data_IF_644326044108
#
_entry.id   IF_644326044108
#
_cell.length_a   1.000
_cell.length_b   1.000
_cell.length_c   1.000
_cell.angle_alpha   90.00
_cell.angle_beta   90.00
_cell.angle_gamma   90.00
#
_symmetry.space_group_name_H-M   'P 1'
#
loop_
_entity.id
_entity.type
_entity.pdbx_description
1 polymer ?
#
# COMPACT_ATOMS: atom_id res chain seq x y z
N UNK A 1 -6.87 4.92 6.79
CA UNK A 1 -6.43 5.66 5.63
C UNK A 1 -7.09 5.15 4.36
N UNK A 4 -4.61 2.69 -0.08
CA UNK A 4 -3.19 2.93 -0.25
C UNK A 4 -2.77 2.76 -1.71
N UNK A 5 -3.51 1.91 -2.42
CA UNK A 5 -3.22 1.66 -3.83
C UNK A 5 -3.66 2.83 -4.70
N UNK A 6 -3.09 4.00 -4.44
CA UNK A 6 -3.42 5.20 -5.20
C UNK A 6 -2.21 6.13 -5.32
N UNK A 9 -0.59 7.91 -2.11
CA UNK A 9 0.26 7.08 -1.27
C UNK A 9 0.30 5.65 -1.78
N UNK A 10 0.79 5.47 -3.00
CA UNK A 10 0.89 4.15 -3.61
C UNK A 10 1.99 3.32 -2.96
N UNK A 11 3.15 3.96 -2.75
CA UNK A 11 4.28 3.28 -2.12
C UNK A 11 3.88 2.68 -0.78
N UNK A 12 4.53 1.57 -0.42
CA UNK A 12 4.24 0.89 0.84
C UNK A 12 5.48 0.84 1.72
N UNK A 14 5.70 2.22 4.94
CA UNK A 14 5.29 1.94 6.31
C UNK A 14 4.29 0.79 6.38
N UNK A 16 1.43 0.72 7.69
CA UNK A 16 0.08 1.20 7.42
C UNK A 16 -0.38 0.79 6.02
N UNK A 17 0.58 0.55 5.14
CA UNK A 17 0.27 0.14 3.77
C UNK A 17 0.57 -1.33 3.56
N UNK A 18 0.19 -2.16 4.53
CA UNK A 18 0.42 -3.59 4.46
C UNK A 18 -0.74 -4.29 3.74
N UNK A 19 -1.90 -3.63 3.72
CA UNK A 19 -3.08 -4.18 3.07
C UNK A 19 -3.20 -3.68 1.63
N UNK A 20 -2.05 -3.44 1.00
CA UNK A 20 -2.03 -2.96 -0.37
C UNK A 20 -1.73 -4.09 -1.35
N UNK A 22 -1.64 -4.22 -4.25
CA UNK A 22 -0.81 -3.76 -5.36
C UNK A 22 0.67 -3.82 -4.99
N UNK A 23 0.95 -3.78 -3.69
CA UNK A 23 2.32 -3.82 -3.21
C UNK A 23 2.69 -5.23 -2.74
N UNK A 24 1.72 -5.94 -2.17
CA UNK A 24 1.94 -7.29 -1.68
C UNK A 24 1.99 -8.28 -2.85
N UNK A 25 1.20 -8.02 -3.88
CA UNK A 25 1.15 -8.89 -5.05
C UNK A 25 2.10 -8.40 -6.14
#
# INVERSE_FOLDING_TARGET
LXXCCTXXKKHCXAXACKYKXCCKS
#
